data_IF_138547947776
#
_entry.id   IF_138547947776
#
_cell.length_a   1.000
_cell.length_b   1.000
_cell.length_c   1.000
_cell.angle_alpha   90.00
_cell.angle_beta   90.00
_cell.angle_gamma   90.00
#
_symmetry.space_group_name_H-M   'P 1'
#
loop_
_entity.id
_entity.type
_entity.pdbx_description
1 polymer ?
#
# COMPACT_ATOMS: atom_id res chain seq x y z
N UNK A 1 -3.17 -2.33 -24.09
CA UNK A 1 -4.08 -3.38 -23.24
C UNK A 1 -3.84 -4.99 -23.49
N UNK A 2 -3.43 -5.91 -22.50
CA UNK A 2 -3.40 -7.26 -22.85
C UNK A 2 -3.95 -8.14 -22.93
N UNK A 3 -5.69 -7.43 -23.11
CA UNK A 3 -6.80 -8.31 -22.87
C UNK A 3 -7.36 -7.99 -24.27
N UNK A 4 -7.94 -8.60 -24.76
CA UNK A 4 -9.61 -8.65 -25.83
C UNK A 4 -10.49 -9.58 -25.88
N UNK A 5 -11.40 -9.10 -26.61
CA UNK A 5 -12.58 -10.39 -26.31
C UNK A 5 -12.28 -10.71 -28.17
N UNK A 6 -12.62 -12.21 -28.23
CA UNK A 6 -12.91 -12.73 -29.45
C UNK A 6 -14.61 -12.93 -29.70
N UNK A 7 -14.68 -12.09 -30.82
CA UNK A 7 -16.07 -12.36 -31.12
C UNK A 7 -16.58 -13.45 -31.73
N UNK A 8 -16.07 -14.41 -32.08
CA UNK A 8 -16.35 -15.71 -32.68
C UNK A 8 -16.79 -16.66 -31.58
N UNK A 9 -16.29 -16.72 -30.64
CA UNK A 9 -16.31 -17.53 -29.11
C UNK A 9 -16.59 -16.58 -27.99
N UNK A 10 -16.89 -15.12 -28.35
CA UNK A 10 -17.00 -14.64 -26.83
C UNK A 10 -15.98 -14.36 -25.71
N UNK A 11 -15.14 -15.28 -26.48
CA UNK A 11 -13.98 -15.23 -24.82
C UNK A 11 -13.28 -14.16 -24.89
N UNK A 12 -12.43 -13.92 -23.68
CA UNK A 12 -11.41 -13.05 -23.53
C UNK A 12 -10.16 -13.77 -24.01
N UNK A 13 -9.38 -13.20 -24.73
CA UNK A 13 -8.00 -13.74 -24.95
C UNK A 13 -6.77 -12.49 -24.23
N UNK A 14 -5.87 -13.06 -23.50
CA UNK A 14 -4.92 -12.53 -22.93
C UNK A 14 -3.62 -12.71 -23.75
N UNK A 15 -3.10 -11.84 -23.97
CA UNK A 15 -2.16 -12.50 -25.86
C UNK A 15 -1.09 -13.12 -24.46
N UNK A 16 -0.60 -12.77 -23.35
CA UNK A 16 0.82 -13.41 -22.85
C UNK A 16 0.42 -14.43 -22.25
N UNK A 17 -0.97 -15.12 -22.30
CA UNK A 17 -1.15 -16.46 -21.74
C UNK A 17 -0.23 -17.15 -22.56
N UNK A 18 -0.08 -18.55 -21.97
CA UNK A 18 1.19 -19.29 -22.67
C UNK A 18 0.50 -20.38 -24.02
N UNK A 19 -0.86 -20.02 -24.19
CA UNK A 19 -1.44 -20.69 -25.39
C UNK A 19 -0.91 -20.30 -26.28
N UNK A 20 -0.99 -18.74 -26.08
CA UNK A 20 -0.95 -17.78 -27.31
C UNK A 20 0.38 -17.66 -27.93
N UNK A 21 1.51 -18.04 -26.94
CA UNK A 21 3.12 -17.43 -27.69
C UNK A 21 3.31 -18.64 -28.62
N UNK A 22 2.55 -19.55 -28.97
CA UNK A 22 2.85 -20.53 -30.17
C UNK A 22 2.04 -19.91 -31.15
N UNK A 23 1.27 -19.89 -31.15
CA UNK A 23 -0.25 -19.34 -32.07
C UNK A 23 -0.48 -18.47 -32.45
N UNK A 24 0.76 -17.10 -32.73
CA UNK A 24 0.41 -15.74 -33.12
C UNK A 24 0.23 -15.72 -34.22
N UNK A 25 0.26 -16.73 -35.30
CA UNK A 25 -0.72 -17.04 -36.92
C UNK A 25 -1.91 -16.49 -36.61
N UNK A 26 -2.57 -17.89 -35.32
CA UNK A 26 -4.02 -17.44 -35.37
C UNK A 26 -4.60 -16.39 -34.68
N UNK A 27 -3.47 -15.83 -33.74
CA UNK A 27 -4.14 -14.32 -33.37
C UNK A 27 -4.34 -13.31 -34.56
N UNK A 28 -3.25 -12.97 -36.46
CA UNK A 28 -3.17 -12.39 -36.48
C UNK A 28 -4.15 -12.32 -37.78
N UNK A 29 -4.85 -13.81 -37.89
CA UNK A 29 -5.65 -14.68 -38.71
C UNK A 29 -7.10 -13.50 -38.00
N UNK A 30 -7.39 -13.54 -36.93
CA UNK A 30 -8.73 -13.38 -35.94
C UNK A 30 -8.62 -11.69 -36.65
N UNK A 31 -7.09 -10.91 -35.94
CA UNK A 31 -6.66 -9.65 -36.47
C UNK A 31 -7.40 -9.30 -37.58
N UNK A 32 -6.85 -9.53 -38.79
CA UNK A 32 -7.40 -9.83 -40.42
C UNK A 32 -9.02 -9.40 -40.46
N UNK A 33 -9.49 -10.38 -39.70
CA UNK A 33 -11.01 -10.59 -39.74
C UNK A 33 -11.99 -9.43 -38.89
N UNK A 34 -10.78 -8.96 -38.32
CA UNK A 34 -11.68 -7.61 -37.10
C UNK A 34 -12.64 -8.54 -36.08
N UNK A 35 -12.18 -9.90 -35.95
CA UNK A 35 -12.41 -10.43 -34.85
C UNK A 35 -12.32 -10.24 -33.44
N UNK A 36 -11.17 -9.11 -33.11
CA UNK A 36 -10.38 -9.06 -31.69
C UNK A 36 -11.00 -7.50 -31.60
N UNK A 37 -11.87 -7.55 -30.43
CA UNK A 37 -12.09 -5.90 -29.66
C UNK A 37 -11.92 -5.83 -28.68
N UNK A 38 -11.63 -4.45 -27.96
CA UNK A 38 -11.84 -4.16 -27.08
C UNK A 38 -12.28 -4.36 -26.36
N UNK A 39 -12.44 -4.99 -24.73
CA UNK A 39 -13.75 -5.21 -23.99
C UNK A 39 -14.36 -4.10 -23.21
N UNK A 40 -13.81 -3.09 -23.33
CA UNK A 40 -14.21 -1.42 -23.01
C UNK A 40 -15.38 -1.01 -24.14
N UNK A 41 -14.78 -0.30 -25.35
CA UNK A 41 -15.65 0.13 -26.29
C UNK A 41 -16.00 -0.90 -27.47
N UNK A 42 -15.61 -1.76 -27.37
CA UNK A 42 -16.18 -2.85 -28.65
C UNK A 42 -15.64 -2.86 -30.01
N UNK A 43 -14.47 -1.90 -30.05
CA UNK A 43 -13.87 -1.25 -31.37
C UNK A 43 -13.13 -2.10 -31.43
N UNK A 44 -12.69 -2.58 -32.96
CA UNK A 44 -11.64 -3.43 -33.32
C UNK A 44 -10.26 -3.08 -32.74
N UNK A 45 -9.55 -4.03 -32.87
CA UNK A 45 -7.99 -3.74 -31.85
C UNK A 45 -6.67 -4.72 -32.46
N UNK A 46 -5.96 -4.17 -32.82
CA UNK A 46 -4.93 -5.24 -33.67
C UNK A 46 -3.95 -5.74 -32.68
N UNK A 47 -3.50 -6.65 -33.04
CA UNK A 47 -1.78 -7.63 -32.60
C UNK A 47 -1.11 -6.76 -32.67
N UNK A 48 -0.11 -6.23 -31.77
CA UNK A 48 1.37 -5.75 -31.41
C UNK A 48 2.11 -7.11 -31.30
N UNK A 49 2.75 -7.72 -31.60
CA UNK A 49 3.05 -8.69 -31.18
C UNK A 49 4.54 -8.88 -32.29
N UNK A 50 6.06 -8.50 -31.49
CA UNK A 50 7.12 -8.46 -32.26
C UNK A 50 8.26 -8.75 -31.37
N UNK A 51 9.57 -9.18 -32.51
CA UNK A 51 10.39 -9.44 -31.05
C UNK A 51 11.06 -8.52 -29.99
N UNK A 52 10.86 -7.27 -30.41
CA UNK A 52 11.62 -6.37 -29.19
C UNK A 52 10.64 -5.69 -28.36
N UNK A 53 8.84 -5.84 -28.41
CA UNK A 53 8.24 -4.67 -27.76
C UNK A 53 7.49 -5.94 -27.26
N UNK A 54 6.66 -5.83 -25.69
CA UNK A 54 5.68 -6.14 -25.39
C UNK A 54 4.75 -6.56 -26.13
N UNK A 55 4.29 -7.88 -26.25
CA UNK A 55 3.48 -8.05 -26.98
C UNK A 55 1.68 -7.28 -26.37
N UNK A 56 1.07 -6.70 -27.04
CA UNK A 56 -0.20 -5.84 -27.03
C UNK A 56 -0.89 -6.11 -27.78
N UNK A 57 -2.30 -5.75 -27.57
CA UNK A 57 -3.52 -5.48 -28.19
C UNK A 57 -3.95 -3.43 -28.50
N UNK A 58 -3.45 -3.14 -29.48
CA UNK A 58 -3.58 -1.83 -29.81
C UNK A 58 -5.08 -1.06 -30.79
N UNK A 59 -5.53 -0.19 -30.08
CA UNK A 59 -6.66 0.44 -31.15
C UNK A 59 -6.41 0.93 -32.49
N UNK A 60 -7.29 0.53 -33.60
CA UNK A 60 -6.48 1.43 -34.56
C UNK A 60 -7.00 2.80 -34.78
N UNK A 61 -8.07 3.17 -34.61
CA UNK A 61 -8.16 4.78 -34.74
C UNK A 61 -8.15 4.95 -33.29
N UNK A 62 -7.85 6.64 -33.03
CA UNK A 62 -8.19 7.49 -31.87
C UNK A 62 -9.47 7.62 -31.37
N UNK A 63 -9.57 6.65 -30.48
CA UNK A 63 -11.07 6.59 -29.78
C UNK A 63 -11.22 7.20 -27.97
N UNK A 64 -12.17 7.78 -27.94
CA UNK A 64 -11.86 7.68 -26.38
C UNK A 64 -12.22 6.72 -25.58
N UNK A 65 -11.13 5.86 -25.36
CA UNK A 65 -10.95 4.29 -24.76
C UNK A 65 -9.89 4.64 -23.92
N UNK A 66 -10.45 4.10 -22.42
CA UNK A 66 -9.63 4.27 -21.03
C UNK A 66 -7.80 3.57 -21.56
N UNK A 67 -8.26 2.54 -22.47
CA UNK A 67 -6.95 1.52 -22.69
C UNK A 67 -6.05 2.15 -24.01
N UNK A 68 -6.57 3.46 -24.43
CA UNK A 68 -6.61 3.77 -25.68
C UNK A 68 -4.34 4.43 -25.58
N UNK A 69 -4.43 5.65 -24.62
CA UNK A 69 -3.20 5.84 -23.95
C UNK A 69 -2.49 5.39 -22.99
N UNK A 70 -2.57 4.48 -22.71
CA UNK A 70 -1.61 3.84 -22.24
C UNK A 70 0.04 3.51 -22.70
N UNK A 71 0.89 3.98 -21.70
CA UNK A 71 2.32 3.86 -21.95
C UNK A 71 3.11 2.74 -21.98
N UNK A 72 3.99 2.73 -23.50
CA UNK A 72 4.89 1.58 -23.60
C UNK A 72 4.99 0.88 -21.78
N UNK A 73 5.55 1.71 -21.25
CA UNK A 73 6.05 1.08 -19.96
C UNK A 73 5.27 0.81 -19.13
N UNK A 74 3.78 1.22 -19.03
CA UNK A 74 2.69 0.64 -18.11
C UNK A 74 2.64 -0.51 -18.70
N UNK A 75 2.23 -1.26 -19.90
CA UNK A 75 2.11 -2.18 -20.28
C UNK A 75 3.09 -3.40 -20.27
N UNK A 76 4.53 -2.94 -20.32
CA UNK A 76 5.66 -3.79 -20.03
C UNK A 76 5.51 -4.40 -18.84
N UNK A 77 5.55 -3.18 -17.43
CA UNK A 77 5.20 -3.19 -16.30
C UNK A 77 4.19 -4.02 -15.90
N UNK A 78 2.81 -3.88 -16.34
CA UNK A 78 1.91 -4.86 -16.14
C UNK A 78 1.79 -6.64 -16.43
N UNK A 79 2.46 -6.88 -17.97
CA UNK A 79 3.01 -7.86 -18.36
C UNK A 79 4.04 -8.47 -17.51
N UNK A 80 5.02 -8.04 -16.64
CA UNK A 80 6.00 -8.10 -16.00
C UNK A 80 5.35 -8.74 -14.96
N UNK A 81 4.22 -7.80 -13.71
CA UNK A 81 3.40 -8.60 -13.39
C UNK A 81 2.77 -9.49 -13.09
N UNK A 82 1.48 -9.25 -14.44
CA UNK A 82 0.93 -10.45 -14.82
C UNK A 82 1.72 -11.85 -14.83
N UNK A 83 3.05 -12.03 -15.31
CA UNK A 83 3.40 -13.09 -15.92
C UNK A 83 3.91 -13.73 -13.94
N UNK A 84 4.55 -12.60 -13.51
CA UNK A 84 5.12 -12.84 -12.10
C UNK A 84 3.88 -13.50 -11.19
N UNK A 85 2.81 -12.93 -11.02
CA UNK A 85 1.09 -13.35 -10.48
C UNK A 85 0.74 -14.73 -10.81
N UNK A 86 1.18 -14.96 -11.98
CA UNK A 86 0.53 -16.38 -12.73
C UNK A 86 1.72 -17.24 -12.25
N UNK A 87 2.93 -17.35 -11.86
CA UNK A 87 4.15 -18.24 -11.40
C UNK A 87 3.06 -18.77 -9.84
N UNK A 88 2.86 -17.62 -9.21
CA UNK A 88 2.58 -17.70 -7.66
C UNK A 88 1.28 -18.49 -7.63
N UNK A 89 -0.06 -17.70 -7.65
CA UNK A 89 -1.28 -17.92 -8.46
C UNK A 89 -1.54 -18.61 -8.82
N UNK A 90 -1.18 -19.06 -9.64
CA UNK A 90 -1.82 -19.93 -11.47
C UNK A 90 -2.84 -19.68 -11.97
N UNK A 91 -3.30 -19.94 -13.38
CA UNK A 91 -3.77 -19.07 -13.97
C UNK A 91 -5.01 -19.03 -13.94
N UNK A 92 -5.81 -19.83 -13.15
CA UNK A 92 -7.28 -20.10 -12.92
C UNK A 92 -7.35 -18.73 -12.36
N UNK A 93 -7.10 -18.00 -11.25
CA UNK A 93 -6.88 -17.30 -10.32
C UNK A 93 -6.54 -15.66 -10.69
N UNK A 94 -5.84 -15.95 -11.49
CA UNK A 94 -5.10 -14.33 -11.75
C UNK A 94 -5.77 -13.88 -13.04
N UNK A 95 -6.58 -12.92 -12.95
CA UNK A 95 -6.99 -11.88 -13.97
C UNK A 95 -6.64 -10.13 -14.71
N UNK A 96 -5.79 -10.49 -15.54
CA UNK A 96 -5.44 -8.97 -16.22
C UNK A 96 -6.48 -7.96 -16.62
N UNK A 97 -6.19 -6.56 -16.29
CA UNK A 97 -7.52 -5.78 -17.11
C UNK A 97 -9.10 -5.59 -16.54
N UNK A 98 -8.84 -6.33 -15.60
CA UNK A 98 -10.55 -6.72 -14.96
C UNK A 98 -11.41 -5.29 -14.83
N UNK A 99 -12.25 -5.26 -15.13
CA UNK A 99 -13.16 -4.62 -15.07
C UNK A 99 -14.38 -4.57 -14.45
N UNK A 100 -14.77 -3.43 -13.33
CA UNK A 100 -15.26 -4.07 -12.05
C UNK A 100 -16.24 -2.90 -12.01
N UNK A 101 -17.57 -2.74 -12.73
CA UNK A 101 -18.50 -2.12 -12.41
C UNK A 101 -19.01 -0.96 -11.23
N UNK A 102 -18.38 -1.51 -10.25
CA UNK A 102 -18.42 -0.92 -8.64
C UNK A 102 -17.59 0.18 -8.35
N UNK A 103 -16.32 0.99 -9.28
CA UNK A 103 -15.57 1.64 -9.12
C UNK A 103 -16.40 2.64 -9.75
N UNK A 104 -16.06 4.02 -9.19
CA UNK A 104 -16.80 5.43 -9.74
C UNK A 104 -16.35 5.95 -10.95
N UNK A 105 -15.18 5.16 -11.58
CA UNK A 105 -15.01 5.32 -12.66
C UNK A 105 -14.52 4.17 -13.97
N UNK A 106 -14.21 4.50 -15.73
CA UNK A 106 -14.09 3.80 -16.00
C UNK A 106 -13.10 2.83 -16.00
N UNK A 107 -12.16 2.71 -15.21
CA UNK A 107 -10.85 2.62 -15.62
C UNK A 107 -11.37 0.92 -14.94
N UNK A 108 -9.99 -0.10 -15.44
CA UNK A 108 -9.63 -1.45 -15.34
C UNK A 108 -8.82 -1.38 -14.44
N UNK A 109 -8.91 -2.71 -13.39
CA UNK A 109 -7.68 -3.06 -12.61
C UNK A 109 -6.62 -3.83 -12.95
N UNK A 110 -5.48 -3.40 -12.82
CA UNK A 110 -4.42 -3.91 -13.43
C UNK A 110 -3.75 -5.26 -13.31
N UNK A 111 -3.84 -5.84 -12.27
CA UNK A 111 -4.21 -7.19 -12.19
C UNK A 111 -4.93 -7.66 -10.82
N UNK A 112 -5.60 -8.74 -10.84
CA UNK A 112 -6.26 -9.36 -10.00
C UNK A 112 -6.17 -10.50 -9.57
N UNK A 113 -6.37 -10.76 -8.27
CA UNK A 113 -5.93 -12.20 -8.02
C UNK A 113 -7.15 -12.78 -7.00
N UNK A 114 -7.76 -13.90 -7.35
CA UNK A 114 -8.78 -14.40 -6.65
C UNK A 114 -7.95 -15.12 -5.71
N UNK A 115 -8.65 -14.88 -4.26
CA UNK A 115 -8.70 -15.68 -2.96
C UNK A 115 -9.48 -16.00 -1.89
N UNK A 116 -9.52 -17.02 -1.26
CA UNK A 116 -10.30 -17.30 -0.43
C UNK A 116 -10.89 -16.23 0.89
N UNK A 117 -10.17 -15.32 0.92
CA UNK A 117 -9.88 -14.62 2.20
C UNK A 117 -11.40 -12.96 1.37
N UNK A 118 -11.00 -12.98 0.02
CA UNK A 118 -11.52 -11.65 -1.02
C UNK A 118 -9.89 -11.47 -2.24
N UNK A 119 -10.21 -10.87 -2.91
CA UNK A 119 -9.60 -10.87 -3.98
C UNK A 119 -8.47 -9.83 -3.32
N UNK A 120 -7.23 -9.62 -4.51
CA UNK A 120 -6.06 -8.90 -4.24
C UNK A 120 -6.08 -8.24 -5.20
N UNK A 121 -5.88 -6.80 -5.04
CA UNK A 121 -5.70 -5.98 -6.02
C UNK A 121 -4.69 -5.50 -6.44
N UNK A 122 -4.05 -5.20 -7.63
CA UNK A 122 -2.81 -4.81 -8.35
C UNK A 122 -2.81 -3.44 -8.72
N UNK A 123 -2.38 -2.21 -8.51
CA UNK A 123 -2.96 -1.23 -9.02
C UNK A 123 -1.43 -0.17 -10.03
N UNK A 124 -1.11 0.02 -10.59
CA UNK A 124 -0.27 0.59 -11.59
C UNK A 124 -0.14 1.49 -12.46
N UNK A 125 0.76 3.02 -10.95
CA UNK A 125 0.95 4.39 -11.42
C UNK A 125 2.02 4.43 -12.41
N UNK A 126 1.79 4.97 -13.63
CA UNK A 126 2.90 5.18 -14.53
C UNK A 126 3.19 7.10 -14.56
N UNK A 127 2.50 7.52 -14.30
CA UNK A 127 2.32 8.66 -13.93
C UNK A 127 1.56 9.61 -12.50
N UNK A 128 1.77 10.86 -12.24
CA UNK A 128 1.17 11.38 -11.23
C UNK A 128 -0.42 11.85 -11.66
N UNK A 129 -1.23 11.63 -10.67
CA UNK A 129 -2.51 11.64 -11.17
C UNK A 129 -3.51 13.05 -10.44
N UNK A 130 -4.44 13.66 -11.07
CA UNK A 130 -5.06 14.59 -10.69
C UNK A 130 -5.31 14.37 -9.27
N UNK A 131 -5.74 15.41 -8.45
CA UNK A 131 -6.38 15.29 -7.11
C UNK A 131 -7.84 14.67 -6.74
N UNK A 132 -8.90 14.93 -8.16
CA UNK A 132 -9.96 14.00 -8.38
C UNK A 132 -10.35 12.87 -8.21
N UNK A 133 -9.60 12.41 -8.96
CA UNK A 133 -8.89 11.38 -9.60
C UNK A 133 -8.14 10.67 -8.43
N UNK A 134 -6.86 11.10 -7.47
CA UNK A 134 -6.96 10.11 -6.58
C UNK A 134 -8.06 9.95 -6.04
N UNK A 135 -8.65 11.24 -5.28
CA UNK A 135 -9.43 11.32 -4.15
C UNK A 135 -10.79 9.77 -4.30
N UNK A 136 -11.17 10.01 -5.42
CA UNK A 136 -12.19 8.69 -6.35
C UNK A 136 -11.59 7.13 -6.14
N UNK A 137 -10.30 7.22 -6.59
CA UNK A 137 -9.40 5.98 -6.44
C UNK A 137 -9.29 5.54 -5.13
N UNK A 138 -8.90 6.27 -3.58
CA UNK A 138 -8.84 5.84 -2.66
C UNK A 138 -10.49 5.79 -1.88
N UNK A 139 -11.56 6.95 -2.30
CA UNK A 139 -13.00 6.55 -1.72
C UNK A 139 -13.19 4.82 -2.58
N UNK A 140 -12.80 4.46 -3.72
CA UNK A 140 -13.49 3.26 -4.42
C UNK A 140 -12.71 2.20 -3.67
N UNK A 141 -11.34 2.57 -3.48
CA UNK A 141 -11.21 1.35 -2.62
C UNK A 141 -11.70 0.88 -1.17
N UNK A 142 -11.91 2.20 -0.15
CA UNK A 142 -11.89 2.48 0.71
C UNK A 142 -13.66 1.37 0.90
N UNK A 143 -14.53 2.40 -0.32
CA UNK A 143 -16.06 1.79 0.35
C UNK A 143 -15.81 -0.09 -0.52
N UNK A 144 -15.18 -0.39 -1.34
CA UNK A 144 -15.62 -1.73 -2.15
C UNK A 144 -14.98 -2.17 -1.01
N UNK A 145 -14.18 -2.07 -0.23
CA UNK A 145 -13.38 -3.24 1.23
C UNK A 145 -12.23 -3.70 0.50
N UNK A 146 -12.00 -3.72 -0.75
CA UNK A 146 -10.57 -4.55 -1.37
C UNK A 146 -9.17 -4.18 -1.15
N UNK A 147 -8.75 -5.08 -0.65
CA UNK A 147 -7.19 -4.80 -0.79
C UNK A 147 -6.44 -4.71 -1.94
N UNK A 148 -5.79 -3.26 -1.91
CA UNK A 148 -5.18 -2.41 -3.34
C UNK A 148 -3.78 -2.90 -2.58
N UNK A 149 -3.02 -3.39 -4.02
CA UNK A 149 -1.11 -2.83 -3.55
C UNK A 149 -1.13 -1.93 -4.83
N UNK A 150 -0.63 -0.85 -4.32
CA UNK A 150 0.24 0.26 -5.56
C UNK A 150 1.54 0.04 -5.80
N UNK A 151 1.72 -0.14 -7.23
CA UNK A 151 3.15 -0.28 -7.77
C UNK A 151 3.05 1.21 -8.27
N UNK A 152 4.70 1.68 -8.68
CA UNK A 152 4.54 2.99 -9.77
C UNK A 152 5.83 2.08 -10.35
N UNK A 153 6.00 3.13 -11.96
CA UNK A 153 6.80 2.38 -12.61
C UNK A 153 8.02 3.35 -12.23
N UNK A 154 9.22 2.84 -12.99
CA UNK A 154 10.29 3.65 -12.97
C UNK A 154 10.60 5.01 -13.37
N UNK A 155 9.32 5.37 -13.89
CA UNK A 155 9.20 6.71 -14.73
C UNK A 155 9.05 7.50 -13.80
N UNK A 156 8.60 7.17 -12.72
CA UNK A 156 7.35 7.60 -11.29
C UNK A 156 9.23 8.07 -10.31
N UNK A 157 9.92 6.96 -10.22
CA UNK A 157 11.53 6.67 -9.80
C UNK A 157 12.10 8.38 -9.44
N UNK A 158 11.80 9.42 -8.38
CA UNK A 158 12.93 9.96 -8.52
C UNK A 158 14.14 10.12 -6.84
N UNK A 159 15.12 9.39 -6.95
CA UNK A 159 15.70 9.43 -5.95
C UNK A 159 16.61 10.73 -6.13
N UNK A 160 17.22 10.95 -4.57
CA UNK A 160 18.32 12.10 -4.71
C UNK A 160 19.42 11.57 -5.38
N UNK A 161 20.26 12.54 -6.39
CA UNK A 161 21.63 11.97 -6.77
C UNK A 161 22.72 11.44 -6.19
N UNK A 162 22.65 12.22 -5.03
CA UNK A 162 23.92 12.11 -4.02
C UNK A 162 23.42 10.76 -2.96
N UNK A 163 22.18 10.64 -2.22
CA UNK A 163 22.02 9.63 -1.33
C UNK A 163 20.43 9.04 -2.19
N UNK A 164 20.78 7.49 -2.33
CA UNK A 164 20.11 6.57 -2.87
C UNK A 164 18.81 6.28 -1.99
N UNK A 165 18.96 6.32 -0.60
CA UNK A 165 17.80 6.25 0.27
C UNK A 165 17.00 7.26 0.46
N UNK A 166 16.91 8.77 0.03
CA UNK A 166 16.46 10.03 -0.56
C UNK A 166 15.98 10.12 -1.76
N UNK A 167 14.01 10.15 -1.80
CA UNK A 167 13.34 10.07 -2.65
C UNK A 167 12.60 11.61 -2.76
N UNK A 168 12.33 12.05 -3.90
CA UNK A 168 11.34 13.00 -3.73
C UNK A 168 10.15 12.96 -4.55
N UNK A 169 9.04 13.02 -3.36
CA UNK A 169 8.00 11.71 -4.22
C UNK A 169 7.02 12.89 -4.49
N UNK A 170 5.96 12.43 -5.70
CA UNK A 170 5.04 13.03 -6.35
C UNK A 170 3.81 13.17 -4.97
N UNK A 171 3.13 13.82 -5.12
CA UNK A 171 1.40 13.42 -4.09
C UNK A 171 0.83 12.90 -4.60
N UNK A 172 0.84 11.60 -5.62
CA UNK A 172 -0.22 10.43 -5.96
C UNK A 172 0.96 9.53 -5.01
N UNK A 173 2.32 9.05 -5.39
CA UNK A 173 3.06 8.45 -4.60
C UNK A 173 2.54 8.64 -2.68
N UNK A 174 2.93 9.53 -2.59
CA UNK A 174 2.29 9.89 -0.83
C UNK A 174 1.50 9.23 -0.46
N UNK A 175 0.53 9.81 -1.14
CA UNK A 175 -1.37 9.17 -0.52
C UNK A 175 -0.93 7.94 -0.91
N UNK A 176 -0.53 7.59 -2.13
CA UNK A 176 -0.57 5.67 -2.19
C UNK A 176 0.00 4.75 -1.37
N UNK A 177 1.22 5.18 -0.56
CA UNK A 177 2.20 4.81 -0.24
C UNK A 177 1.05 3.75 1.20
N UNK A 178 1.97 2.31 1.05
CA UNK A 178 1.45 1.53 1.68
C UNK A 178 1.80 1.24 3.30
N UNK A 179 0.93 0.69 4.11
CA UNK A 179 1.68 0.18 5.80
C UNK A 179 2.84 -0.60 5.51
N UNK A 180 4.34 -0.60 6.10
CA UNK A 180 5.11 -1.71 5.79
C UNK A 180 4.92 -3.08 6.31
N UNK A 181 4.43 -4.44 6.37
CA UNK A 181 4.09 -5.13 7.17
C UNK A 181 5.13 -5.38 8.28
N UNK A 182 6.67 -5.16 8.06
CA UNK A 182 7.74 -4.87 9.27
C UNK A 182 7.32 -3.57 10.11
N UNK A 183 6.70 -2.85 10.35
CA UNK A 183 6.19 -1.71 10.97
C UNK A 183 6.66 -2.31 12.98
N UNK A 184 5.85 -3.31 13.03
CA UNK A 184 6.05 -3.83 14.42
C UNK A 184 7.51 -4.00 14.66
N UNK A 185 8.55 -4.67 13.52
CA UNK A 185 10.30 -5.21 14.18
C UNK A 185 10.42 -3.62 14.39
N UNK A 186 10.46 -2.44 13.90
CA UNK A 186 11.47 -1.29 14.13
C UNK A 186 10.43 -0.83 15.66
N UNK A 187 9.91 -1.20 16.50
CA UNK A 187 8.89 -0.31 17.55
C UNK A 187 10.06 -0.16 18.88
N UNK A 188 10.62 0.53 18.36
CA UNK A 188 12.06 1.39 19.39
C UNK A 188 11.51 2.02 19.33
N UNK A 189 11.56 3.41 18.41
CA UNK A 189 11.58 4.74 18.29
C UNK A 189 10.43 5.69 17.87
N UNK A 190 9.59 4.80 16.97
CA UNK A 190 8.58 5.59 16.14
C UNK A 190 7.49 5.39 15.92
N UNK A 191 6.62 5.96 16.61
CA UNK A 191 4.73 6.13 16.72
C UNK A 191 4.20 6.10 15.67
N UNK A 192 4.72 6.21 14.88
CA UNK A 192 4.36 6.10 13.30
C UNK A 192 4.37 5.10 12.14
N UNK A 193 3.78 4.16 11.69
CA UNK A 193 4.10 3.18 10.84
C UNK A 193 4.67 3.67 10.04
N UNK A 194 5.64 2.85 9.69
CA UNK A 194 6.52 3.02 8.18
C UNK A 194 5.67 2.81 7.41
N UNK A 195 6.02 3.87 6.37
CA UNK A 195 5.22 3.80 4.73
C UNK A 195 6.35 3.27 3.67
N UNK A 196 5.62 2.25 2.60
CA UNK A 196 6.48 1.46 1.63
C UNK A 196 5.26 2.00 0.76
N UNK A 197 6.63 2.02 -0.96
CA UNK A 197 6.76 2.25 -1.72
C UNK A 197 7.10 0.95 -2.50
N UNK A 198 6.35 0.73 -3.67
CA UNK A 198 7.22 -0.15 -5.04
C UNK A 198 7.19 0.32 -5.77
N UNK A 199 8.66 0.02 -6.22
CA UNK A 199 8.00 0.20 -8.10
C UNK A 199 9.17 -0.64 -8.89
N UNK A 200 7.88 -0.95 -10.14
CA UNK A 200 8.75 -1.87 -10.75
C UNK A 200 9.43 -1.51 -12.25
N UNK A 201 10.83 -2.11 -12.24
CA UNK A 201 11.53 -2.25 -13.82
C UNK A 201 11.05 -2.82 -14.02
N UNK A 202 10.44 -3.00 -15.50
CA UNK A 202 9.64 -4.20 -16.39
C UNK A 202 11.24 -4.45 -17.68
N UNK A 203 12.13 -3.73 -17.40
CA UNK A 203 13.44 -3.83 -18.50
C UNK A 203 14.13 -4.59 -17.54
N UNK A 204 14.15 -4.49 -16.58
CA UNK A 204 15.19 -5.36 -15.48
C UNK A 204 14.91 -6.40 -14.86
N UNK A 205 13.73 -6.76 -15.05
CA UNK A 205 13.07 -7.97 -14.16
C UNK A 205 13.00 -7.63 -12.68
N UNK A 206 12.95 -6.91 -12.41
CA UNK A 206 13.22 -5.95 -10.36
C UNK A 206 12.37 -5.49 -10.62
N UNK A 207 12.68 -5.25 -8.93
CA UNK A 207 11.19 -4.74 -7.91
C UNK A 207 12.38 -4.00 -7.16
N UNK A 208 11.83 -2.86 -6.71
CA UNK A 208 12.41 -1.52 -6.09
C UNK A 208 11.87 -1.48 -5.09
N UNK A 209 12.12 -1.60 -3.68
CA UNK A 209 11.25 -1.31 -3.06
C UNK A 209 11.51 -0.46 -1.45
N UNK A 210 11.17 0.55 -1.38
CA UNK A 210 11.46 1.49 -0.17
C UNK A 210 10.57 1.22 0.89
N UNK A 211 11.33 0.98 2.37
CA UNK A 211 10.64 0.56 3.42
C UNK A 211 11.28 1.09 4.23
N UNK A 212 9.91 1.41 5.26
CA UNK A 212 10.11 3.00 6.62
C UNK A 212 10.42 3.96 5.80
N UNK A 213 9.54 4.76 5.08
CA UNK A 213 9.83 5.88 4.60
C UNK A 213 9.23 7.34 5.79
N UNK A 214 10.00 7.94 6.15
CA UNK A 214 9.94 8.99 6.72
C UNK A 214 10.07 10.07 5.95
N UNK A 215 9.14 11.57 6.24
CA UNK A 215 9.71 12.80 5.78
C UNK A 215 10.68 13.24 6.63
N UNK A 216 11.67 13.84 5.49
CA UNK A 216 13.20 14.52 5.88
C UNK A 216 12.85 15.70 5.80
N UNK A 217 12.58 16.35 4.68
CA UNK A 217 12.24 17.71 4.24
C UNK A 217 10.94 17.58 3.53
N UNK A 218 10.26 18.84 4.49
CA UNK A 218 8.68 18.87 3.57
C UNK A 218 8.62 20.10 2.57
N UNK A 219 8.25 19.60 1.75
CA UNK A 219 6.92 18.82 1.47
C UNK A 219 7.11 17.43 1.27
N UNK A 220 8.41 17.58 0.27
CA UNK A 220 8.27 15.93 -0.78
C UNK A 220 9.72 15.05 -0.33
N UNK A 221 9.95 15.26 0.26
CA UNK A 221 11.56 14.34 0.19
C UNK A 221 11.83 13.80 1.67
N UNK A 222 11.64 12.54 1.23
CA UNK A 222 11.64 10.89 1.98
C UNK A 222 12.62 10.46 2.50
N UNK A 223 12.81 9.50 3.11
CA UNK A 223 14.31 8.46 3.55
C UNK A 223 13.21 7.86 4.13
N UNK A 224 14.07 6.51 3.71
CA UNK A 224 14.14 4.95 3.92
C UNK A 224 15.08 4.04 3.72
N UNK A 225 14.66 2.57 3.87
CA UNK A 225 15.85 1.79 3.75
C UNK A 225 15.08 1.17 2.31
N UNK A 226 15.98 0.74 0.96
CA UNK A 226 15.98 0.54 -0.13
C UNK A 226 16.50 -0.89 -0.72
N UNK A 227 15.63 -1.29 -1.39
CA UNK A 227 15.49 -2.84 -1.20
C UNK A 227 15.47 -2.90 -3.20
N UNK A 228 16.60 -3.75 -3.30
CA UNK A 228 16.34 -4.26 -5.29
C UNK A 228 16.68 -5.52 -5.57
N UNK A 229 15.34 -6.31 -5.87
CA UNK A 229 15.60 -7.76 -6.25
C UNK A 229 15.23 -7.88 -7.39
N UNK A 230 15.46 -8.97 -8.22
CA UNK A 230 15.08 -9.34 -9.24
C UNK A 230 13.48 -9.68 -8.85
N UNK A 231 12.79 -9.97 -10.01
CA UNK A 231 10.74 -9.92 -9.37
C UNK A 231 10.69 -11.31 -9.12
N UNK A 232 11.46 -12.22 -9.86
CA UNK A 232 11.50 -13.83 -9.50
C UNK A 232 11.74 -14.53 -8.44
N UNK A 233 12.72 -13.44 -7.39
CA UNK A 233 12.98 -13.97 -6.02
C UNK A 233 11.94 -13.25 -5.20
N UNK A 234 11.02 -12.33 -5.18
CA UNK A 234 9.98 -11.66 -4.40
C UNK A 234 9.19 -12.88 -4.14
N UNK A 235 8.35 -12.85 -3.29
CA UNK A 235 7.03 -13.47 -2.38
C UNK A 235 6.36 -12.69 -2.32
N UNK A 236 4.98 -13.09 -2.82
CA UNK A 236 3.79 -12.49 -2.35
C UNK A 236 3.47 -13.16 -0.63
N UNK A 237 2.90 -12.11 0.42
CA UNK A 237 2.63 -12.76 1.53
C UNK A 237 1.06 -13.47 1.17
N UNK A 238 0.89 -14.90 1.75
CA UNK A 238 -0.02 -15.78 1.45
C UNK A 238 -1.39 -15.00 1.60
N UNK A 239 -1.59 -14.26 2.57
CA UNK A 239 -3.10 -13.74 3.42
C UNK A 239 -2.99 -11.84 2.48
N UNK A 240 -2.02 -11.21 2.41
CA UNK A 240 -2.07 -9.62 1.58
C UNK A 240 -1.97 -9.39 0.87
N UNK A 241 -0.73 -10.38 0.09
CA UNK A 241 -0.52 -10.19 -1.38
C UNK A 241 0.67 -9.30 -1.35
N UNK A 242 1.57 -8.83 -0.18
CA UNK A 242 2.68 -8.12 0.18
C UNK A 242 3.68 -8.32 -0.16
N UNK A 243 4.55 -7.74 -1.53
CA UNK A 243 5.98 -8.08 -2.09
C UNK A 243 7.14 -8.33 -0.62
N UNK A 244 7.50 -9.08 -0.20
CA UNK A 244 8.72 -9.78 0.35
C UNK A 244 10.03 -10.11 -0.37
N UNK A 245 11.12 -9.63 -0.25
CA UNK A 245 12.40 -9.19 -0.26
C UNK A 245 12.83 -11.18 0.17
N UNK A 246 13.74 -11.50 -0.44
CA UNK A 246 14.71 -12.80 0.50
C UNK A 246 14.70 -12.86 1.87
N UNK A 247 15.31 -11.42 2.10
CA UNK A 247 16.07 -10.59 3.51
C UNK A 247 14.76 -10.54 4.40
N UNK A 248 13.52 -10.32 3.67
CA UNK A 248 12.17 -10.24 4.64
C UNK A 248 11.97 -11.14 5.13
N UNK A 249 11.69 -12.51 4.29
CA UNK A 249 10.72 -13.71 4.65
C UNK A 249 11.39 -14.79 5.76
N UNK A 250 12.78 -14.24 6.09
CA UNK A 250 13.04 -15.05 8.20
C UNK A 250 12.59 -14.02 9.10
N UNK A 251 12.71 -12.70 8.82
CA UNK A 251 12.44 -12.00 9.81
C UNK A 251 10.40 -11.94 9.74
N UNK A 252 9.78 -11.82 8.82
CA UNK A 252 8.76 -12.66 8.65
C UNK A 252 7.85 -13.62 9.52
N UNK A 253 8.90 -14.36 9.36
CA UNK A 253 8.33 -15.68 9.88
C UNK A 253 8.78 -15.88 11.35
N UNK A 254 9.57 -15.35 12.07
CA UNK A 254 9.89 -15.03 13.46
C UNK A 254 9.21 -14.03 14.00
N UNK A 255 8.60 -13.20 13.36
CA UNK A 255 7.76 -12.15 13.51
C UNK A 255 6.41 -12.94 13.86
N UNK A 256 5.85 -13.72 12.91
CA UNK A 256 4.05 -14.35 13.12
C UNK A 256 4.46 -15.51 13.88
N UNK A 257 5.42 -15.88 14.37
CA UNK A 257 6.12 -17.13 15.31
C UNK A 257 5.83 -16.60 16.54
N UNK A 258 6.62 -15.06 16.87
CA UNK A 258 6.54 -14.76 18.29
C UNK A 258 5.55 -13.97 18.20
N UNK A 259 4.66 -13.29 17.44
CA UNK A 259 2.84 -12.90 17.57
C UNK A 259 2.27 -13.77 17.84
N UNK A 260 2.12 -15.12 17.36
CA UNK A 260 1.14 -16.25 17.56
C UNK A 260 1.53 -16.97 19.07
N UNK A 261 2.86 -16.93 19.93
CA UNK A 261 2.94 -16.95 21.33
C UNK A 261 2.53 -15.85 22.14
N UNK A 262 2.69 -14.66 21.84
CA UNK A 262 2.07 -13.14 22.58
C UNK A 262 0.42 -13.77 22.89
N UNK A 263 -0.54 -14.18 21.63
CA UNK A 263 -1.68 -14.40 21.27
C UNK A 263 -2.17 -15.28 22.23
N UNK A 264 -1.28 -16.34 22.30
CA UNK A 264 -1.13 -18.00 23.17
C UNK A 264 -1.11 -17.10 24.88
N UNK A 265 -0.22 -16.76 25.00
CA UNK A 265 -0.15 -16.10 26.42
C UNK A 265 -0.86 -14.81 26.75
N UNK A 266 -1.89 -14.23 25.95
CA UNK A 266 -2.55 -13.41 26.16
C UNK A 266 -4.25 -14.46 26.68
N UNK A 267 -4.17 -15.01 26.07
CA UNK A 267 -5.71 -16.26 26.35
C UNK A 267 -5.56 -17.17 27.42
N UNK A 268 -4.49 -17.21 27.75
CA UNK A 268 -4.03 -18.05 29.34
C UNK A 268 -3.86 -17.30 30.15
N UNK A 269 -3.92 -16.16 29.95
CA UNK A 269 -4.01 -15.23 30.75
C UNK A 269 -4.94 -14.65 31.44
N UNK A 270 -6.09 -14.41 30.69
CA UNK A 270 -7.69 -13.49 30.65
C UNK A 270 -8.19 -14.27 31.14
N UNK A 271 -8.13 -15.97 31.58
CA UNK A 271 -8.99 -16.56 32.29
C UNK A 271 -8.63 -16.42 33.85
N UNK A 272 -7.52 -16.14 34.33
CA UNK A 272 -7.35 -16.17 35.46
C UNK A 272 -7.54 -14.58 36.04
N UNK A 273 -7.75 -13.50 35.18
CA UNK A 273 -8.04 -12.01 35.47
C UNK A 273 -9.64 -12.19 35.89
N UNK A 274 -10.27 -12.98 34.90
CA UNK A 274 -11.80 -13.11 35.45
C UNK A 274 -12.12 -13.71 36.31
N UNK A 275 -11.67 -14.76 37.27
CA UNK A 275 -11.51 -15.59 38.32
C UNK A 275 -11.27 -14.54 39.00
N UNK A 276 -10.36 -13.68 39.41
CA UNK A 276 -9.79 -12.81 40.11
C UNK A 276 -10.85 -11.13 40.74
N UNK A 277 -11.86 -10.98 39.20
CA UNK A 277 -12.88 -9.97 39.91
C UNK A 277 -14.12 -10.77 40.14
N UNK A 278 -14.04 -12.07 40.89
CA UNK A 278 -15.12 -12.80 41.20
C UNK A 278 -15.45 -12.70 42.29
N UNK A 279 -14.05 -12.16 42.60
CA UNK A 279 -14.15 -12.90 44.60
C UNK A 279 -15.29 -11.95 45.28
N UNK A 280 -16.34 -11.74 45.87
CA UNK A 280 -16.69 -11.15 46.67
C UNK A 280 -16.45 -10.15 47.14
N UNK A 281 -16.39 -9.21 47.26
CA UNK A 281 -15.95 -8.53 48.60
C UNK A 281 -15.90 -8.74 49.92
N UNK A 282 -14.95 -9.37 50.98
CA UNK A 282 -15.28 -9.64 52.16
C UNK A 282 -16.00 -8.37 52.96
N UNK A 283 -16.93 -8.48 53.53
CA UNK A 283 -17.29 -7.98 54.92
C UNK A 283 -16.54 -7.25 55.46
N UNK A 284 -16.31 -5.85 55.23
CA UNK A 284 -15.48 -5.33 56.20
C UNK A 284 -16.79 -4.73 57.00
N UNK A 285 -15.84 -4.75 58.50
CA UNK A 285 -16.36 -4.44 59.54
C UNK A 285 -16.74 -3.27 59.81
N UNK A 286 -18.29 -2.46 60.43
CA UNK A 286 -18.71 -1.33 60.37
C UNK A 286 -17.98 -0.41 61.28
N UNK A 287 -17.32 0.45 60.39
CA UNK A 287 -16.91 1.67 61.41
C UNK A 287 -17.81 2.68 61.72
N UNK A 288 -18.10 3.32 62.85
CA UNK A 288 -19.15 4.16 63.48
C UNK A 288 -19.32 5.52 62.94
N UNK A 289 -20.32 5.84 62.57
CA UNK A 289 -20.45 7.31 62.26
C UNK A 289 -20.17 8.61 63.21
N UNK A 290 -19.37 9.26 62.31
CA UNK A 290 -18.86 10.94 62.78
C UNK A 290 -19.31 11.92 62.45
N UNK A 291 -20.30 12.52 62.88
CA UNK A 291 -21.00 14.04 62.68
C UNK A 291 -20.78 14.62 61.05
N UNK A 292 -21.67 15.29 60.74
CA UNK A 292 -21.35 16.25 59.70
C UNK A 292 -20.09 17.50 59.97
N UNK A 293 -19.00 17.96 59.36
CA UNK A 293 -19.24 19.22 59.36
C UNK A 293 -19.12 20.29 58.04
N UNK A 294 -19.76 21.07 57.85
CA UNK A 294 -19.82 22.05 57.46
C UNK A 294 -18.74 22.68 56.59
N UNK A 295 -17.84 22.61 55.60
CA UNK A 295 -16.76 23.90 55.66
C UNK A 295 -17.23 23.74 53.79
N UNK A 296 -17.04 25.48 53.34
CA UNK A 296 -16.37 25.80 52.43
C UNK A 296 -15.78 25.10 51.56
N UNK A 297 -15.91 25.35 50.06
CA UNK A 297 -15.37 24.84 48.62
C UNK A 297 -14.59 25.59 48.28
N UNK A 298 -13.07 25.87 48.27
CA UNK A 298 -12.21 26.60 47.55
C UNK A 298 -11.57 25.65 46.13
N UNK A 299 -11.97 26.92 45.05
CA UNK A 299 -11.88 26.17 43.79
C UNK A 299 -10.49 25.18 43.33
N UNK A 300 -10.48 24.50 42.59
CA UNK A 300 -9.53 23.52 42.09
C UNK A 300 -8.21 24.35 41.68
N UNK A 301 -7.14 24.80 42.34
CA UNK A 301 -6.00 25.03 41.73
C UNK A 301 -5.33 23.98 40.43
N UNK A 302 -4.94 24.37 39.76
CA UNK A 302 -4.76 22.95 38.72
C UNK A 302 -3.45 22.99 39.23
N UNK A 303 -3.13 21.34 39.38
CA UNK A 303 -2.18 20.98 39.84
C UNK A 303 -1.64 20.18 38.39
N UNK A 304 -0.14 21.30 38.75
CA UNK A 304 0.75 21.34 37.53
C UNK A 304 1.52 19.95 37.81
N UNK A 305 1.41 19.24 36.89
CA UNK A 305 2.29 17.76 36.62
C UNK A 305 3.86 18.06 36.75
N UNK A 306 4.53 17.22 37.32
CA UNK A 306 6.19 17.85 37.50
C UNK A 306 7.11 16.95 36.35
N UNK A 307 6.49 17.15 35.26
CA UNK A 307 7.47 17.17 34.17
C UNK A 307 7.26 17.84 33.14
N UNK A 308 7.25 19.46 33.44
CA UNK A 308 7.32 20.55 32.35
C UNK A 308 9.02 20.75 31.71
N UNK A 309 9.05 19.53 30.87
CA UNK A 309 10.05 20.16 30.32
C UNK A 309 10.02 20.87 29.03
N UNK A 310 10.20 21.98 28.63
CA UNK A 310 10.68 22.91 27.68
C UNK A 310 11.70 23.02 26.93
N UNK A 311 11.30 22.63 25.35
CA UNK A 311 11.63 22.51 24.39
C UNK A 311 11.76 23.72 23.50
N UNK A 312 12.90 23.90 22.56
CA UNK A 312 12.68 24.67 21.35
C UNK A 312 12.31 23.65 20.38
N UNK A 313 10.93 24.76 19.74
CA UNK A 313 10.61 23.89 18.41
C UNK A 313 11.89 23.78 17.44
N UNK A 314 12.35 23.07 16.12
CA UNK A 314 12.79 23.25 15.66
C UNK A 314 12.67 23.60 14.15
N UNK A 315 11.35 23.70 14.04
CA UNK A 315 10.48 24.48 12.89
C UNK A 315 10.22 25.79 13.17
N UNK A 316 9.39 26.64 14.09
CA UNK A 316 9.43 28.04 14.41
C UNK A 316 10.42 28.85 15.73
N UNK A 317 11.48 28.11 16.29
CA UNK A 317 12.47 28.62 17.46
C UNK A 317 11.89 28.68 18.44
N UNK A 318 10.48 28.63 18.81
CA UNK A 318 9.65 28.93 20.01
C UNK A 318 10.05 27.95 21.02
N UNK A 319 10.23 28.15 22.60
CA UNK A 319 10.30 27.66 23.42
C UNK A 319 9.15 27.64 24.28
N UNK A 320 8.65 25.88 24.42
CA UNK A 320 7.19 25.18 24.72
C UNK A 320 7.68 24.33 25.44
N UNK A 321 6.32 24.11 26.57
CA UNK A 321 6.54 22.81 26.83
C UNK A 321 5.11 22.65 26.47
N UNK A 322 4.69 22.43 24.80
CA UNK A 322 3.43 21.96 24.28
C UNK A 322 4.02 21.27 22.66
N UNK A 323 4.67 20.50 23.30
CA UNK A 323 4.78 19.75 22.13
C UNK A 323 4.74 18.19 21.75
N UNK A 324 4.56 17.62 20.54
CA UNK A 324 4.85 16.26 20.68
C UNK A 324 5.95 15.58 20.18
N UNK A 325 6.41 15.67 20.36
CA UNK A 325 8.67 15.14 20.16
C UNK A 325 9.09 15.69 20.73
N UNK A 326 9.63 15.29 21.59
CA UNK A 326 10.90 15.76 22.02
C UNK A 326 12.44 15.19 22.01
N UNK A 327 12.98 15.94 21.66
CA UNK A 327 14.53 14.89 21.49
C UNK A 327 15.29 15.53 23.15
N UNK A 328 15.65 14.74 24.12
CA UNK A 328 16.25 15.31 25.62
C UNK A 328 17.74 15.06 25.40
N UNK A 329 18.40 14.67 24.30
CA UNK A 329 19.75 14.78 24.14
C UNK A 329 20.26 16.61 23.64
N UNK A 330 19.40 17.19 22.82
CA UNK A 330 19.46 18.15 22.21
C UNK A 330 18.59 19.31 22.78
N UNK A 331 17.54 18.97 23.66
CA UNK A 331 16.73 20.11 23.99
C UNK A 331 15.94 20.61 23.09
N UNK A 332 15.75 20.09 22.05
CA UNK A 332 14.95 20.82 20.83
C UNK A 332 13.43 20.02 20.80
N UNK A 333 12.21 20.25 20.24
CA UNK A 333 11.31 19.42 20.08
C UNK A 333 10.45 19.74 18.78
N UNK A 334 9.22 19.54 18.38
CA UNK A 334 8.30 19.90 17.59
C UNK A 334 7.24 19.86 18.37
N UNK A 335 6.84 21.77 18.02
CA UNK A 335 5.51 22.16 19.02
C UNK A 335 4.54 21.71 18.05
N UNK A 336 3.29 21.49 19.02
CA UNK A 336 2.10 21.15 18.90
C UNK A 336 1.60 21.99 17.31
N UNK A 337 1.45 23.59 17.45
CA UNK A 337 1.03 24.29 16.30
C UNK A 337 2.26 24.10 15.18
N UNK A 338 3.29 23.47 15.11
CA UNK A 338 4.28 23.40 13.90
C UNK A 338 3.73 22.09 13.28
N UNK A 339 3.42 21.08 13.99
CA UNK A 339 2.93 19.64 13.75
C UNK A 339 1.77 19.99 13.45
N UNK A 340 0.96 20.52 13.63
CA UNK A 340 -0.95 20.36 12.94
C UNK A 340 -0.92 21.48 11.88
N UNK A 341 0.24 22.53 11.44
CA UNK A 341 0.69 23.14 10.37
C UNK A 341 0.86 22.10 8.84
N UNK A 342 1.87 21.38 9.34
CA UNK A 342 2.33 20.15 8.85
C UNK A 342 1.70 18.54 8.46
N UNK A 343 0.97 18.44 9.43
CA UNK A 343 0.04 17.73 9.58
C UNK A 343 -1.74 18.25 8.94
N UNK A 344 -2.16 19.18 8.50
CA UNK A 344 -3.54 19.34 8.49
C UNK A 344 -5.07 18.44 8.62
#
# INVERSE_FOLDING_TARGET
MLKCINTNSSEFIVILDPQWRGHLSELRELDIQDRLVCPRCHQPVRTRAGKIKCWHFAHNHLQNCPFQNESLLLLQTRAALYEWLLDYYGADKVTVEKILPVLPFPRHIDCWVEQEQGPLLYWIFDTSRPPEERKNLQEGFKTSGLHAHSLFTTSMLNPDEHELLHLYLTTTEREFMQPSPFDELVRGYTFTPGKTLHYLDASANTLITYRNLHLVHPPQEFSGSRLVTSLEKVHPTPDTGEFVHPGEQDRLIKHQAEAQIRQEKQQRTLPHLLKQSSRPPSDQESVPATPPLTTHRPSPEAQSSPFSKTGVCKVCGIQTSDWITYDGKTGTCLCRNCYNKVNP
#
